data_IF_768463553347
#
_entry.id   IF_768463553347
#
_cell.length_a   1.000
_cell.length_b   1.000
_cell.length_c   1.000
_cell.angle_alpha   90.00
_cell.angle_beta   90.00
_cell.angle_gamma   90.00
#
_symmetry.space_group_name_H-M   'P 1'
#
loop_
_entity.id
_entity.type
_entity.pdbx_description
1 polymer ?
#
# COMPACT_ATOMS: atom_id res chain seq x y z
N UNK A 1 2.19 -29.80 3.34
CA UNK A 1 1.95 -28.19 3.91
C UNK A 1 0.64 -28.32 3.76
N UNK A 2 0.18 -27.50 4.96
CA UNK A 2 -1.37 -26.77 5.54
C UNK A 2 -1.43 -25.63 4.80
N UNK A 3 -2.92 -25.81 4.91
CA UNK A 3 -3.50 -24.71 4.49
C UNK A 3 -2.66 -22.83 5.45
N UNK A 4 -2.90 -22.18 4.42
CA UNK A 4 -2.43 -20.81 4.66
C UNK A 4 -3.02 -19.88 4.85
N UNK A 5 -3.00 -18.30 5.45
CA UNK A 5 -3.57 -17.15 5.52
C UNK A 5 -2.63 -16.74 5.10
N UNK A 6 -2.81 -15.49 3.87
CA UNK A 6 -2.13 -14.57 3.75
C UNK A 6 -2.27 -13.10 3.75
N UNK A 7 -1.62 -12.44 4.18
CA UNK A 7 -2.19 -10.60 5.03
C UNK A 7 -1.47 -9.70 3.81
N UNK A 8 -1.80 -9.07 3.22
CA UNK A 8 -1.16 -7.75 2.44
C UNK A 8 -1.33 -6.67 3.36
N UNK A 9 -0.81 -5.74 3.07
CA UNK A 9 -1.10 -4.59 3.84
C UNK A 9 -0.44 -3.55 2.69
N UNK A 10 -0.98 -1.79 2.77
CA UNK A 10 -0.12 -0.93 2.63
C UNK A 10 0.32 -0.31 4.10
N UNK A 11 1.82 0.24 3.55
CA UNK A 11 2.04 1.20 4.78
C UNK A 11 1.41 2.69 5.61
N UNK A 12 1.43 3.66 4.42
CA UNK A 12 1.17 5.00 5.11
C UNK A 12 -0.47 5.10 5.50
N UNK A 13 -0.67 5.58 6.18
CA UNK A 13 -2.08 5.63 6.79
C UNK A 13 -2.79 4.69 7.33
N UNK A 14 -2.67 2.96 7.05
CA UNK A 14 -2.98 2.34 7.09
C UNK A 14 -2.34 0.81 8.29
N UNK A 15 -0.89 0.90 8.10
CA UNK A 15 0.04 0.17 9.00
C UNK A 15 0.47 1.31 9.92
N UNK A 16 0.98 2.39 9.68
CA UNK A 16 2.12 3.20 9.88
C UNK A 16 1.21 4.56 10.06
N UNK A 17 1.26 5.78 10.54
CA UNK A 17 1.15 7.18 10.49
C UNK A 17 2.59 7.46 10.45
N UNK A 18 3.36 8.13 9.68
CA UNK A 18 4.99 8.32 9.06
C UNK A 18 4.08 10.11 8.94
N UNK A 19 5.34 10.65 10.40
CA UNK A 19 5.39 11.98 9.97
C UNK A 19 6.13 13.02 8.59
N UNK A 20 6.79 12.06 7.38
CA UNK A 20 7.16 12.11 5.95
C UNK A 20 6.12 12.98 5.75
N UNK A 21 7.67 13.68 4.63
CA UNK A 21 6.67 15.41 4.16
C UNK A 21 6.94 15.37 2.97
N UNK A 22 5.57 15.67 2.10
CA UNK A 22 5.35 16.17 1.01
C UNK A 22 6.22 17.51 1.20
N UNK A 23 6.71 17.93 -0.28
CA UNK A 23 7.67 19.44 -0.76
C UNK A 23 6.49 19.83 -1.24
N UNK A 24 6.05 21.00 -1.46
CA UNK A 24 5.09 22.04 -3.00
C UNK A 24 6.70 23.32 -3.34
N UNK A 25 6.41 23.13 -4.23
CA UNK A 25 7.49 24.61 -4.89
C UNK A 25 6.40 25.40 -5.31
N UNK A 26 7.12 26.72 -4.82
CA UNK A 26 6.53 28.02 -5.44
C UNK A 26 7.04 28.37 -6.48
N UNK A 27 6.15 27.81 -7.94
CA UNK A 27 7.09 28.03 -8.97
C UNK A 27 7.58 29.48 -9.63
N UNK A 28 6.68 30.32 -8.97
CA UNK A 28 6.92 32.10 -9.16
C UNK A 28 8.33 32.73 -8.26
N UNK A 29 8.71 32.11 -7.17
CA UNK A 29 8.88 32.61 -5.97
C UNK A 29 10.50 31.56 -5.96
N UNK A 30 10.13 30.26 -5.98
CA UNK A 30 11.57 29.27 -5.92
C UNK A 30 11.27 28.50 -4.85
N UNK A 31 9.99 29.45 -3.25
CA UNK A 31 10.20 29.01 -2.32
C UNK A 31 9.42 27.26 -2.23
N UNK A 32 10.13 26.68 -1.43
CA UNK A 32 9.49 25.07 -0.64
C UNK A 32 8.47 25.47 0.82
N UNK A 33 7.60 24.61 0.76
CA UNK A 33 7.14 23.92 2.08
C UNK A 33 6.63 22.66 2.20
N UNK A 34 6.89 22.51 3.11
CA UNK A 34 6.74 21.12 3.31
C UNK A 34 5.50 21.05 4.17
N UNK A 35 4.78 19.84 4.06
CA UNK A 35 3.58 19.24 4.60
C UNK A 35 3.14 17.59 4.91
N UNK A 36 2.67 17.74 5.61
CA UNK A 36 2.20 15.89 5.85
C UNK A 36 0.88 15.62 4.75
N UNK A 37 0.68 14.26 4.58
CA UNK A 37 0.34 13.99 3.80
C UNK A 37 -1.36 13.97 3.69
N UNK A 38 -1.87 14.09 4.82
CA UNK A 38 -3.27 14.40 5.09
C UNK A 38 -3.81 16.06 4.52
N UNK A 39 -2.85 16.78 4.79
CA UNK A 39 -2.85 18.66 4.74
C UNK A 39 -2.54 18.65 3.08
N UNK A 40 -1.52 17.99 2.74
CA UNK A 40 -1.60 17.77 0.98
C UNK A 40 -2.70 17.20 0.38
N UNK A 41 -3.93 15.91 1.40
CA UNK A 41 -4.71 15.69 0.25
C UNK A 41 -5.83 16.96 0.05
N UNK A 42 -5.62 17.75 0.85
CA UNK A 42 -6.91 18.25 1.29
C UNK A 42 -6.79 19.88 0.31
N UNK A 43 -5.37 19.95 -0.47
CA UNK A 43 -4.65 21.09 -0.99
C UNK A 43 -4.95 21.04 -2.13
N UNK A 44 -4.13 19.64 -2.62
CA UNK A 44 -3.97 19.01 -4.14
C UNK A 44 -4.22 18.80 -5.34
N UNK A 45 -5.78 19.22 -5.46
CA UNK A 45 -6.63 19.42 -5.97
C UNK A 45 -6.72 20.87 -6.98
N UNK A 46 -5.78 22.00 -6.17
CA UNK A 46 -6.00 23.09 -6.04
C UNK A 46 -4.73 23.65 -6.24
N UNK A 47 -3.77 23.21 -6.98
CA UNK A 47 -2.25 23.28 -7.20
C UNK A 47 -2.49 23.55 -8.60
N UNK A 48 -1.70 24.67 -9.22
CA UNK A 48 -1.82 25.13 -10.80
C UNK A 48 -3.45 25.99 -10.85
N UNK A 49 -4.20 25.69 -9.30
CA UNK A 49 -5.51 26.62 -10.39
C UNK A 49 -5.72 28.04 -9.70
N UNK A 50 -6.40 28.70 -10.51
CA UNK A 50 -6.38 30.28 -9.84
C UNK A 50 -6.77 30.06 -8.44
N UNK A 51 -6.05 31.25 -7.71
CA UNK A 51 -6.53 31.20 -6.04
C UNK A 51 -5.15 30.96 -5.02
N UNK A 52 -5.15 30.48 -3.95
CA UNK A 52 -3.91 30.24 -3.27
C UNK A 52 -3.09 29.36 -3.18
N UNK A 53 -3.36 28.75 -4.16
CA UNK A 53 -2.47 27.62 -4.60
C UNK A 53 -2.32 27.52 -5.81
N UNK A 54 -2.37 28.71 -6.69
CA UNK A 54 -1.69 29.22 -8.38
C UNK A 54 -0.52 28.39 -8.60
N UNK A 55 0.04 29.55 -8.09
CA UNK A 55 1.53 29.39 -7.94
C UNK A 55 2.29 27.98 -7.49
N UNK A 56 1.62 27.38 -7.06
CA UNK A 56 2.26 25.91 -6.21
C UNK A 56 2.22 24.51 -7.26
N UNK A 57 3.17 24.11 -7.11
CA UNK A 57 3.13 22.76 -7.92
C UNK A 57 4.30 21.45 -6.74
N UNK A 58 3.69 20.43 -7.62
CA UNK A 58 4.36 19.12 -6.67
C UNK A 58 5.97 17.88 -7.38
N UNK A 59 6.37 18.36 -8.11
CA UNK A 59 7.34 18.23 -9.01
C UNK A 59 7.62 16.98 -8.53
N UNK A 60 7.31 15.31 -8.99
CA UNK A 60 7.15 14.49 -8.10
C UNK A 60 8.55 13.58 -7.94
N UNK A 61 9.84 14.04 -8.38
CA UNK A 61 10.89 13.82 -8.00
C UNK A 61 11.50 14.74 -6.62
N UNK A 62 10.69 15.89 -6.38
CA UNK A 62 11.38 17.01 -5.45
C UNK A 62 9.98 16.55 -4.55
N UNK A 63 9.09 16.39 -4.96
CA UNK A 63 7.85 16.76 -3.61
C UNK A 63 7.85 15.29 -3.11
N UNK A 64 7.74 14.37 -3.60
CA UNK A 64 7.84 12.70 -2.95
C UNK A 64 9.31 12.45 -2.79
N UNK A 65 10.87 13.18 -2.72
CA UNK A 65 12.32 13.03 -2.37
C UNK A 65 12.05 12.21 -1.05
N UNK A 66 10.82 12.53 0.37
CA UNK A 66 11.19 11.33 1.53
C UNK A 66 10.00 10.09 1.77
N UNK A 67 10.10 9.90 0.55
CA UNK A 67 9.03 8.74 0.12
C UNK A 67 10.13 7.62 -0.78
N UNK A 68 11.29 8.29 -0.96
CA UNK A 68 12.16 7.08 -1.54
C UNK A 68 13.83 7.44 -1.01
N UNK A 69 14.53 6.23 -1.82
CA UNK A 69 15.39 6.21 -0.03
C UNK A 69 16.44 7.46 -0.55
N UNK A 70 16.81 7.91 0.62
CA UNK A 70 17.15 9.04 0.33
C UNK A 70 18.03 9.27 2.09
N UNK A 71 18.62 10.65 2.58
CA UNK A 71 19.22 10.83 3.70
C UNK A 71 18.67 12.24 4.08
N UNK A 72 17.99 12.61 5.45
CA UNK A 72 18.43 14.08 6.06
C UNK A 72 19.89 14.22 6.00
N UNK A 73 19.72 16.03 6.35
CA UNK A 73 21.17 16.81 7.05
C UNK A 73 21.78 15.76 7.77
N UNK A 74 21.51 15.00 8.33
CA UNK A 74 22.08 14.95 9.74
C UNK A 74 22.64 13.41 9.16
N UNK A 75 22.09 12.59 7.50
CA UNK A 75 22.80 11.55 7.25
C UNK A 75 21.79 10.62 7.72
N UNK A 76 20.62 10.46 8.27
CA UNK A 76 19.58 9.59 8.50
C UNK A 76 18.89 9.33 7.18
N UNK A 77 18.44 8.42 6.55
CA UNK A 77 17.67 7.31 6.05
C UNK A 77 15.92 7.94 6.71
N UNK A 78 15.21 8.50 5.22
CA UNK A 78 14.43 9.08 5.95
C UNK A 78 13.29 8.24 5.96
N UNK A 79 13.05 6.96 5.63
CA UNK A 79 12.00 6.03 6.45
C UNK A 79 12.42 5.56 7.56
N UNK A 80 13.84 5.17 8.01
CA UNK A 80 14.50 4.90 9.16
C UNK A 80 13.87 6.56 10.42
N UNK A 81 14.47 7.23 9.50
CA UNK A 81 13.99 8.94 10.76
C UNK A 81 12.87 8.91 11.06
N UNK A 82 12.07 8.98 9.95
CA UNK A 82 10.54 9.12 9.92
C UNK A 82 9.80 8.06 11.22
N UNK A 83 10.57 6.58 11.30
CA UNK A 83 9.67 5.40 11.96
C UNK A 83 9.78 5.66 13.15
N UNK A 84 10.88 6.06 13.74
CA UNK A 84 11.75 6.36 15.17
C UNK A 84 10.86 7.31 15.65
N UNK A 85 10.77 8.57 14.62
CA UNK A 85 10.07 9.99 15.39
C UNK A 85 8.65 9.61 15.33
N UNK A 86 8.33 8.91 14.78
CA UNK A 86 6.76 8.64 14.76
C UNK A 86 6.34 7.51 16.19
N UNK A 87 7.64 6.58 16.51
CA UNK A 87 7.29 5.43 17.88
C UNK A 87 7.09 7.04 18.88
N UNK A 88 8.21 7.74 18.70
CA UNK A 88 7.91 8.98 19.83
C UNK A 88 6.35 9.49 20.15
N UNK A 89 5.80 9.52 19.23
CA UNK A 89 4.09 10.08 19.20
C UNK A 89 3.50 8.99 20.13
N UNK A 90 1.78 9.62 20.24
CA UNK A 90 1.24 8.34 21.07
C UNK A 90 0.55 7.87 19.94
N UNK A 91 0.53 8.25 18.54
CA UNK A 91 -0.57 7.81 17.66
C UNK A 91 -0.23 7.03 16.27
N UNK A 92 0.96 6.61 15.96
CA UNK A 92 1.82 6.53 15.22
C UNK A 92 1.02 5.25 14.53
N UNK A 93 0.24 4.19 15.36
CA UNK A 93 -0.36 2.96 14.54
C UNK A 93 -1.39 3.43 14.16
N UNK A 94 -1.59 3.08 12.35
CA UNK A 94 -2.48 3.00 11.56
C UNK A 94 -3.56 1.93 12.30
N UNK A 95 -4.84 1.76 11.57
CA UNK A 95 -6.40 1.27 11.89
C UNK A 95 -5.79 -0.01 11.62
N UNK A 96 -5.19 -0.35 10.35
CA UNK A 96 -4.73 -1.70 10.38
C UNK A 96 -3.39 -2.50 11.36
N UNK A 97 -2.98 -1.47 12.18
CA UNK A 97 -1.60 -2.03 13.18
C UNK A 97 -2.24 -3.11 13.89
N UNK A 98 -3.35 -3.46 14.48
CA UNK A 98 -3.51 -4.93 15.24
C UNK A 98 -3.39 -5.99 14.74
N UNK A 99 -4.25 -5.52 13.35
CA UNK A 99 -4.43 -7.17 12.00
C UNK A 99 -2.84 -6.94 11.62
N UNK A 100 -2.05 -6.53 11.06
CA UNK A 100 -0.99 -6.72 10.95
C UNK A 100 0.28 -6.96 12.22
N UNK A 101 0.39 -7.03 13.03
CA UNK A 101 0.81 -7.64 14.33
C UNK A 101 0.23 -8.95 14.63
N UNK A 102 -0.97 -9.24 14.51
CA UNK A 102 -1.73 -10.57 14.34
C UNK A 102 -0.86 -11.29 12.94
N UNK A 103 -0.88 -11.01 12.26
CA UNK A 103 -0.36 -11.99 11.19
C UNK A 103 1.17 -12.07 11.54
N UNK A 104 2.03 -10.90 11.74
CA UNK A 104 3.10 -11.14 12.42
C UNK A 104 3.04 -12.03 13.74
N UNK A 105 2.54 -12.23 14.34
CA UNK A 105 2.54 -12.84 15.78
C UNK A 105 2.36 -14.35 15.42
N UNK A 106 1.37 -14.79 14.61
CA UNK A 106 0.73 -16.28 14.13
C UNK A 106 1.85 -16.29 12.95
N UNK A 107 3.27 -15.75 12.79
CA UNK A 107 3.81 -16.67 11.23
C UNK A 107 3.15 -16.64 10.19
N UNK A 108 2.05 -15.89 9.99
CA UNK A 108 1.03 -15.82 8.78
C UNK A 108 1.96 -15.34 7.79
N UNK A 109 2.22 -15.49 6.64
CA UNK A 109 3.05 -14.77 5.10
C UNK A 109 1.98 -13.28 4.86
N UNK A 110 3.26 -12.67 5.02
CA UNK A 110 3.09 -11.49 4.90
C UNK A 110 3.22 -10.39 3.74
N UNK A 111 2.95 -9.45 2.93
CA UNK A 111 3.00 -9.01 1.55
C UNK A 111 3.28 -7.41 2.07
N UNK A 112 3.70 -6.75 1.80
CA UNK A 112 3.90 -4.94 1.82
C UNK A 112 3.57 -4.68 0.31
N UNK A 113 2.29 -4.66 0.40
CA UNK A 113 2.08 -3.35 -1.34
C UNK A 113 2.03 -2.10 -1.02
N UNK A 114 2.99 -1.26 -1.22
CA UNK A 114 2.89 0.20 -0.91
C UNK A 114 3.75 1.43 -2.04
N UNK A 115 2.33 2.51 -2.33
CA UNK A 115 2.99 3.58 -2.97
C UNK A 115 4.65 4.08 -2.65
N UNK A 116 5.14 3.93 -1.78
CA UNK A 116 6.46 4.25 -1.53
C UNK A 116 7.24 3.81 -2.52
N UNK A 117 8.92 4.57 -2.51
CA UNK A 117 9.31 4.07 -3.75
C UNK A 117 11.14 3.90 -2.74
N UNK A 118 10.96 3.47 -1.08
CA UNK A 118 12.40 3.08 -0.91
C UNK A 118 12.08 1.57 -1.47
N UNK A 119 13.33 1.61 -1.53
CA UNK A 119 14.23 -0.33 -1.65
C UNK A 119 13.31 -1.32 -0.84
N UNK A 120 12.96 -2.24 -1.05
CA UNK A 120 12.76 -3.27 -0.20
C UNK A 120 13.48 -3.75 1.02
N UNK A 121 15.14 -3.51 1.27
CA UNK A 121 15.88 -3.30 1.97
C UNK A 121 15.63 -2.40 3.22
N UNK A 122 15.13 -1.18 2.91
CA UNK A 122 14.96 -0.12 3.39
C UNK A 122 13.71 -0.33 4.29
N UNK A 123 12.64 -0.99 3.93
CA UNK A 123 11.43 -1.17 4.77
C UNK A 123 11.38 -2.53 5.17
N UNK A 124 12.39 -3.17 5.38
CA UNK A 124 13.04 -4.46 6.39
C UNK A 124 13.53 -3.47 7.32
N UNK A 125 14.63 -2.49 6.96
CA UNK A 125 14.77 -1.85 8.02
C UNK A 125 14.17 -1.34 9.13
N UNK A 126 13.40 -0.94 8.84
CA UNK A 126 12.49 0.02 9.09
C UNK A 126 11.46 -0.48 9.74
N UNK A 127 11.21 -2.04 9.80
CA UNK A 127 10.07 -2.59 10.22
C UNK A 127 10.85 -3.34 11.15
N UNK A 128 11.94 -3.22 11.34
CA UNK A 128 13.40 -3.86 12.35
C UNK A 128 13.55 -3.27 13.08
N UNK A 129 13.25 -1.93 13.04
CA UNK A 129 13.23 -0.67 14.35
C UNK A 129 12.36 -0.99 15.21
N UNK A 130 10.69 -1.33 14.37
CA UNK A 130 9.64 -1.55 15.27
C UNK A 130 9.69 -2.82 16.25
N UNK A 131 10.35 -3.91 15.78
CA UNK A 131 10.85 -4.85 16.38
C UNK A 131 11.07 -4.79 17.42
N UNK A 132 12.48 -3.89 17.37
CA UNK A 132 14.09 -3.97 17.99
C UNK A 132 13.66 -2.76 18.96
N UNK A 133 12.19 -1.83 19.22
CA UNK A 133 11.72 -1.21 20.40
C UNK A 133 10.68 -1.89 20.59
N UNK A 134 9.92 -3.27 20.50
CA UNK A 134 9.03 -4.06 21.10
C UNK A 134 7.55 -4.08 20.62
N UNK A 135 7.40 -3.15 19.77
CA UNK A 135 6.38 -2.87 19.56
C UNK A 135 5.81 -4.56 18.38
N UNK A 136 6.61 -4.98 17.82
CA UNK A 136 6.02 -6.55 16.99
C UNK A 136 7.06 -7.39 18.09
N UNK A 137 6.47 -8.56 17.91
CA UNK A 137 7.54 -9.74 18.73
C UNK A 137 9.01 -10.03 17.89
N UNK A 138 8.57 -9.75 16.67
CA UNK A 138 9.57 -10.34 15.67
C UNK A 138 9.32 -9.84 14.17
N UNK A 139 10.00 -10.01 13.35
CA UNK A 139 10.42 -9.59 11.66
C UNK A 139 9.28 -10.75 11.24
N UNK A 140 8.43 -10.22 10.11
CA UNK A 140 7.07 -10.31 9.30
C UNK A 140 8.10 -11.64 8.89
N UNK A 141 7.21 -12.63 8.66
CA UNK A 141 7.60 -13.68 7.43
C UNK A 141 7.01 -13.30 5.91
N UNK A 142 8.17 -12.73 5.51
CA UNK A 142 7.67 -11.90 4.15
C UNK A 142 7.72 -12.79 3.17
N UNK A 143 6.44 -12.71 2.33
CA UNK A 143 6.50 -13.15 1.37
C UNK A 143 6.61 -12.28 0.36
N UNK A 144 6.33 -10.80 0.38
CA UNK A 144 6.60 -10.42 -0.60
C UNK A 144 6.65 -8.84 -0.24
N UNK A 145 7.79 -7.91 -0.63
CA UNK A 145 7.50 -6.56 -0.83
C UNK A 145 7.38 -5.88 -1.86
N UNK A 146 6.54 -5.25 -2.13
CA UNK A 146 6.41 -4.39 -3.75
C UNK A 146 5.94 -2.78 -3.16
N UNK A 147 7.41 -1.71 -3.25
CA UNK A 147 7.34 -0.56 -2.90
C UNK A 147 6.93 -0.22 -4.73
N UNK A 148 5.48 -0.22 -5.50
CA UNK A 148 5.11 0.13 -6.59
C UNK A 148 5.60 1.46 -7.21
N UNK A 149 6.02 2.44 -6.72
CA UNK A 149 6.70 3.59 -7.08
C UNK A 149 8.15 3.45 -7.26
N UNK A 150 9.26 2.44 -6.63
CA UNK A 150 10.09 2.43 -6.48
C UNK A 150 10.83 1.95 -8.38
N UNK A 151 11.89 2.68 -9.38
CA UNK A 151 11.99 2.37 -10.36
C UNK A 151 12.44 0.90 -10.66
N UNK A 152 12.88 0.17 -9.67
CA UNK A 152 13.27 -1.76 -10.12
C UNK A 152 11.82 -2.23 -9.91
N UNK A 153 11.39 -2.00 -9.13
CA UNK A 153 9.91 -2.52 -9.26
C UNK A 153 8.36 -2.24 -10.17
N UNK A 154 8.80 -1.02 -10.26
CA UNK A 154 7.93 -0.63 -11.76
C UNK A 154 8.28 -1.40 -12.56
N UNK A 155 9.68 -1.27 -13.12
CA UNK A 155 10.16 -2.49 -14.29
C UNK A 155 10.25 -3.37 -13.88
N UNK A 156 9.98 -4.24 -12.72
CA UNK A 156 9.58 -5.15 -12.70
C UNK A 156 7.71 -5.70 -12.74
N UNK A 157 7.27 -4.88 -12.38
CA UNK A 157 5.75 -4.99 -12.72
C UNK A 157 4.98 -4.51 -13.79
N UNK A 158 5.69 -3.52 -14.15
CA UNK A 158 5.36 -3.22 -15.88
C UNK A 158 5.39 -1.18 -15.80
N UNK A 159 6.69 -0.85 -16.47
CA UNK A 159 6.86 0.27 -16.69
C UNK A 159 6.04 1.72 -17.26
N UNK A 160 5.18 0.96 -17.65
CA UNK A 160 3.73 1.88 -18.13
C UNK A 160 3.14 1.91 -17.52
N UNK A 161 2.76 1.19 -16.24
CA UNK A 161 0.97 1.32 -15.26
C UNK A 161 1.57 2.76 -14.29
N UNK A 162 0.07 2.90 -14.03
CA UNK A 162 -0.06 3.83 -13.48
C UNK A 162 0.41 3.38 -12.00
N UNK A 163 0.28 4.05 -10.81
CA UNK A 163 0.67 3.11 -9.23
C UNK A 163 -0.33 2.55 -8.87
N UNK A 164 -2.01 2.84 -9.47
CA UNK A 164 -2.82 2.03 -8.99
C UNK A 164 -2.31 0.74 -9.70
N UNK A 165 -2.41 0.89 -11.55
CA UNK A 165 -1.99 -0.72 -12.21
C UNK A 165 -1.10 -1.37 -11.42
N UNK A 166 0.22 -0.76 -10.65
CA UNK A 166 0.76 -1.23 -10.43
C UNK A 166 0.46 -2.06 -9.05
N UNK A 167 -0.20 -1.87 -8.07
CA UNK A 167 -0.59 -2.07 -6.99
C UNK A 167 -1.29 -3.21 -7.41
N UNK A 168 -2.46 -3.15 -8.16
CA UNK A 168 -3.40 -4.39 -9.03
C UNK A 168 -2.46 -5.09 -9.28
N UNK A 169 -1.41 -5.17 -9.74
CA UNK A 169 -0.35 -6.25 -10.68
C UNK A 169 0.72 -6.69 -9.28
N UNK A 170 0.70 -6.03 -8.48
CA UNK A 170 1.58 -6.76 -6.96
C UNK A 170 0.60 -7.34 -6.39
N UNK A 171 -0.22 -7.01 -6.05
CA UNK A 171 -1.56 -8.07 -5.51
C UNK A 171 -1.66 -9.46 -6.08
N UNK A 172 -1.98 -9.25 -7.43
CA UNK A 172 -1.87 -10.79 -8.25
C UNK A 172 -0.73 -11.68 -7.80
N UNK A 173 0.94 -10.89 -8.55
CA UNK A 173 1.98 -11.73 -8.26
C UNK A 173 1.96 -12.01 -6.54
N UNK A 174 1.46 -11.40 -5.68
CA UNK A 174 1.53 -11.46 -4.37
C UNK A 174 0.74 -13.14 -4.07
N UNK A 175 -0.27 -12.80 -4.57
CA UNK A 175 -1.13 -14.33 -4.83
C UNK A 175 -0.23 -15.32 -5.50
N UNK A 176 0.37 -15.33 -6.82
CA UNK A 176 0.81 -16.39 -7.23
C UNK A 176 2.75 -17.02 -6.96
N UNK A 177 3.09 -16.49 -5.82
CA UNK A 177 4.32 -16.18 -4.88
C UNK A 177 3.53 -17.11 -3.17
N UNK A 178 2.63 -16.87 -3.37
CA UNK A 178 1.95 -17.33 -2.02
C UNK A 178 1.59 -19.10 -2.52
N UNK A 179 1.08 -19.03 -3.60
CA UNK A 179 0.74 -20.26 -4.82
C UNK A 179 1.74 -21.25 -4.62
N UNK A 180 2.68 -20.85 -5.15
CA UNK A 180 3.91 -21.36 -5.65
C UNK A 180 5.04 -21.71 -4.44
N UNK A 181 5.07 -20.88 -3.30
CA UNK A 181 5.65 -21.29 -2.41
C UNK A 181 5.04 -22.53 -1.26
N UNK A 182 3.85 -21.99 -0.92
CA UNK A 182 3.05 -22.81 -0.05
C UNK A 182 1.73 -23.80 -0.39
N UNK A 183 1.79 -24.18 -2.22
CA UNK A 183 0.96 -25.43 -2.47
C UNK A 183 -0.46 -24.87 -3.36
N UNK A 184 -0.25 -24.63 -5.09
CA UNK A 184 -1.12 -24.62 -5.27
C UNK A 184 -3.04 -25.22 -4.99
N UNK A 185 -2.63 -26.67 -4.86
CA UNK A 185 -3.77 -27.10 -4.15
C UNK A 185 -4.38 -27.22 -3.27
N UNK A 186 -3.80 -26.15 -2.35
CA UNK A 186 -4.31 -26.26 -1.12
C UNK A 186 -5.06 -24.93 -1.05
N UNK A 187 -6.43 -24.79 0.03
CA UNK A 187 -7.57 -24.13 0.10
C UNK A 187 -7.10 -22.79 0.80
N UNK A 188 -5.78 -22.23 0.53
CA UNK A 188 -5.45 -21.00 0.70
C UNK A 188 -6.40 -19.83 0.87
N UNK A 189 -6.22 -18.89 1.24
CA UNK A 189 -6.54 -18.00 1.64
C UNK A 189 -6.01 -16.45 1.68
N UNK A 190 -6.50 -15.42 1.12
CA UNK A 190 -5.36 -14.41 0.69
C UNK A 190 -6.09 -12.95 1.24
N UNK A 191 -5.86 -11.89 2.21
CA UNK A 191 -6.31 -11.13 1.98
C UNK A 191 -5.78 -9.77 2.37
N UNK A 192 -6.07 -8.21 1.77
CA UNK A 192 -5.49 -7.34 1.53
C UNK A 192 -6.11 -6.30 2.60
N UNK A 193 -5.60 -5.21 3.93
CA UNK A 193 -6.50 -4.21 4.04
C UNK A 193 -5.50 -2.91 3.97
N UNK A 194 -6.49 -1.93 3.56
CA UNK A 194 -6.29 -0.29 3.24
C UNK A 194 -7.33 0.58 4.38
N UNK A 195 -6.60 1.89 4.40
CA UNK A 195 -7.54 2.68 5.21
C UNK A 195 -8.47 3.65 3.91
N UNK A 196 -7.74 3.91 2.78
CA UNK A 196 -8.07 4.84 1.59
C UNK A 196 -9.69 4.01 0.67
N UNK A 197 -10.81 4.65 0.67
CA UNK A 197 -11.61 3.58 -0.09
C UNK A 197 -11.32 3.18 -1.55
N UNK A 198 -10.72 4.61 -2.13
CA UNK A 198 -10.46 4.17 -3.69
C UNK A 198 -8.91 2.82 -3.51
N UNK A 199 -7.94 3.59 -2.90
CA UNK A 199 -7.75 1.80 -2.71
C UNK A 199 -8.23 0.26 -2.16
N UNK A 200 -9.44 0.51 -1.50
CA UNK A 200 -10.54 -0.66 -1.19
C UNK A 200 -11.14 -1.24 -2.43
N UNK A 201 -11.28 -0.43 -3.19
CA UNK A 201 -12.11 -0.09 -4.72
C UNK A 201 -10.91 -1.32 -5.98
N UNK A 202 -10.01 -0.69 -5.46
CA UNK A 202 -8.58 -1.29 -6.40
C UNK A 202 -8.66 -2.61 -6.24
N UNK A 203 -8.36 -2.90 -4.62
CA UNK A 203 -7.36 -4.32 -4.22
C UNK A 203 -8.75 -4.82 -4.34
N UNK A 204 -10.04 -4.57 -4.02
CA UNK A 204 -11.49 -5.57 -4.96
C UNK A 204 -10.89 -5.98 -6.03
N UNK A 205 -11.16 -5.09 -6.79
CA UNK A 205 -11.26 -5.18 -8.38
C UNK A 205 -9.60 -6.73 -8.40
N UNK A 206 -8.49 -6.02 -7.71
CA UNK A 206 -7.50 -7.38 -7.93
C UNK A 206 -7.95 -9.07 -7.36
N UNK A 207 -8.85 -8.61 -6.36
CA UNK A 207 -8.80 -9.68 -5.53
C UNK A 207 -9.63 -10.27 -6.21
N UNK A 208 -10.79 -9.87 -6.95
CA UNK A 208 -12.11 -10.30 -7.91
C UNK A 208 -11.13 -11.23 -9.11
N UNK A 209 -10.03 -10.71 -9.91
CA UNK A 209 -9.37 -11.01 -10.88
C UNK A 209 -8.79 -12.38 -10.18
N UNK A 210 -8.12 -12.48 -9.12
CA UNK A 210 -7.56 -13.08 -8.35
C UNK A 210 -8.34 -14.60 -8.07
N UNK A 211 -9.57 -13.96 -7.64
CA UNK A 211 -10.93 -15.36 -7.36
C UNK A 211 -11.42 -15.81 -8.48
N UNK A 212 -11.54 -15.05 -10.15
CA UNK A 212 -12.39 -15.63 -11.05
C UNK A 212 -10.61 -16.63 -11.59
N UNK A 213 -9.36 -15.95 -11.35
CA UNK A 213 -8.14 -16.74 -11.69
C UNK A 213 -7.94 -18.44 -10.88
N UNK A 214 -8.87 -18.15 -9.59
CA UNK A 214 -8.73 -19.19 -8.57
C UNK A 214 -10.17 -19.33 -7.32
N UNK A 215 -10.90 -19.83 -8.30
CA UNK A 215 -12.28 -20.05 -7.88
C UNK A 215 -11.97 -20.72 -6.36
N UNK A 216 -11.20 -21.62 -6.14
CA UNK A 216 -11.22 -22.54 -5.00
C UNK A 216 -10.50 -21.97 -3.70
N UNK A 217 -10.46 -20.91 -4.10
CA UNK A 217 -9.18 -20.12 -3.06
C UNK A 217 -9.98 -18.79 -2.41
N UNK A 218 -10.01 -18.11 -1.45
CA UNK A 218 -11.00 -17.45 -0.43
C UNK A 218 -10.25 -16.30 -0.69
N UNK A 219 -10.67 -14.91 -1.43
CA UNK A 219 -10.04 -13.40 -1.11
C UNK A 219 -10.53 -12.74 -0.38
N UNK A 220 -10.12 -11.79 0.52
CA UNK A 220 -10.92 -10.61 1.01
C UNK A 220 -10.44 -9.09 1.32
N UNK A 221 -11.31 -8.62 1.58
CA UNK A 221 -10.71 -6.59 1.66
C UNK A 221 -11.29 -6.84 3.04
N UNK A 222 -10.07 -5.76 3.68
CA UNK A 222 -10.22 -5.57 4.74
C UNK A 222 -10.40 -3.91 4.05
N UNK A 223 -11.53 -3.23 4.86
CA UNK A 223 -11.45 -1.69 5.10
C UNK A 223 -11.14 -1.61 6.39
N UNK A 224 -11.00 -0.52 6.47
CA UNK A 224 -10.22 -0.06 8.00
C UNK A 224 -10.49 1.24 7.90
N UNK A 225 -11.76 1.99 7.20
CA UNK A 225 -12.16 3.30 6.72
C UNK A 225 -12.87 3.50 8.03
N UNK A 226 -13.02 5.25 8.61
CA UNK A 226 -13.64 5.45 9.93
C UNK A 226 -13.84 4.74 11.04
N UNK A 227 -12.61 3.95 11.11
CA UNK A 227 -12.55 3.22 12.52
C UNK A 227 -13.47 1.80 12.64
N UNK A 228 -14.08 1.50 11.10
CA UNK A 228 -14.58 0.41 11.06
C UNK A 228 -14.22 -0.97 10.65
N UNK A 229 -13.46 -1.75 11.42
CA UNK A 229 -13.38 -3.00 10.45
C UNK A 229 -14.18 -3.81 9.69
N UNK A 230 -14.09 -3.54 7.92
CA UNK A 230 -15.19 -4.25 7.36
C UNK A 230 -14.27 -5.65 6.80
N UNK A 231 -14.60 -6.19 6.73
CA UNK A 231 -13.67 -7.48 6.09
C UNK A 231 -15.49 -7.99 5.58
N UNK A 232 -14.67 -8.15 4.02
CA UNK A 232 -15.66 -8.40 2.85
C UNK A 232 -15.00 -9.58 2.53
N UNK A 233 -15.66 -10.96 2.13
CA UNK A 233 -15.18 -12.07 1.09
C UNK A 233 -15.49 -11.96 -0.42
N UNK A 234 -14.52 -12.27 -1.30
CA UNK A 234 -15.25 -12.10 -2.62
C UNK A 234 -15.34 -12.89 -3.05
N UNK A 235 -16.52 -12.97 -3.41
CA UNK A 235 -17.32 -14.10 -4.22
C UNK A 235 -17.00 -13.96 -5.86
N UNK A 236 -17.12 -14.78 -6.61
CA UNK A 236 -17.41 -15.27 -7.94
C UNK A 236 -18.53 -14.17 -8.36
N UNK A 237 -18.85 -13.37 -8.95
CA UNK A 237 -19.97 -12.79 -10.40
C UNK A 237 -20.97 -13.77 -10.38
N UNK A 238 -22.30 -13.28 -9.99
CA UNK A 238 -23.34 -14.51 -10.37
C UNK A 238 -23.31 -14.79 -11.60
N UNK A 239 -23.54 -15.46 -12.41
CA UNK A 239 -23.86 -16.01 -13.42
C UNK A 239 -24.64 -15.10 -14.67
N UNK A 240 -25.46 -14.00 -13.84
CA UNK A 240 -26.55 -12.90 -14.29
C UNK A 240 -25.59 -11.59 -14.55
N UNK A 241 -24.48 -11.81 -13.63
CA UNK A 241 -23.90 -10.25 -13.77
C UNK A 241 -22.45 -10.26 -15.15
N UNK A 242 -22.25 -11.53 -15.18
CA UNK A 242 -21.48 -11.71 -16.77
C UNK A 242 -22.09 -11.17 -17.73
N UNK A 243 -23.52 -11.12 -17.90
CA UNK A 243 -24.63 -10.46 -18.73
C UNK A 243 -24.53 -9.07 -18.94
N UNK A 244 -24.66 -8.13 -17.74
CA UNK A 244 -24.87 -7.05 -17.46
C UNK A 244 -23.00 -6.52 -17.79
N UNK A 245 -22.15 -7.33 -17.32
CA UNK A 245 -20.73 -6.72 -17.95
C UNK A 245 -20.84 -7.16 -19.55
N UNK A 246 -20.85 -7.76 -20.33
CA UNK A 246 -21.46 -7.64 -21.30
C UNK A 246 -22.13 -7.06 -22.01
N UNK A 247 -22.97 -6.61 -21.50
CA UNK A 247 -23.97 -5.15 -22.09
C UNK A 247 -23.22 -3.97 -21.77
N UNK A 248 -22.44 -3.91 -20.91
CA UNK A 248 -21.64 -2.61 -20.65
C UNK A 248 -20.50 -2.23 -20.93
N UNK A 249 -19.99 -3.22 -21.64
CA UNK A 249 -18.63 -3.98 -23.18
C UNK A 249 -19.36 -3.06 -24.36
N UNK A 250 -20.45 -3.54 -24.48
CA UNK A 250 -21.47 -3.32 -25.87
C UNK A 250 -22.05 -1.60 -25.51
N UNK A 251 -21.95 -1.00 -24.29
CA UNK A 251 -22.34 0.49 -24.67
C UNK A 251 -21.41 1.36 -24.64
N UNK A 252 -20.12 0.82 -24.31
CA UNK A 252 -19.03 1.61 -23.80
C UNK A 252 -17.57 1.40 -24.88
N UNK A 253 -17.75 0.47 -25.64
CA UNK A 253 -16.52 0.49 -26.94
C UNK A 253 -17.04 1.34 -28.10
#
# INVERSE_FOLDING_TARGET
MERQSFYFFDIDENILHLPTRIHLLNTMTGEERAMRQHEYEDIKAYLGVPGLWEDWADPPARAYREFADGKDRNGEEYLLRDVKRAMDSANWRGPSWEIFKYAVLKRRPVAIVTARQHSRETIKAALKLIVDAGHLPEEPNYLAIYPCSNPEIRDELGPHLTTAGLKRRAIRQCVEQGLEQYGRDLPHSFGMSDDDLKNVDLITSAMLEAKLDYPDKRFFVISTNRRRHVKMEILPPHKDEEKLRAAEDDWYG
#
